data_IF_761522400339
#
_entry.id   IF_761522400339
#
_cell.length_a   1.000
_cell.length_b   1.000
_cell.length_c   1.000
_cell.angle_alpha   90.00
_cell.angle_beta   90.00
_cell.angle_gamma   90.00
#
_symmetry.space_group_name_H-M   'P 1'
#
loop_
_entity.id
_entity.type
_entity.pdbx_description
1 polymer ?
#
# COMPACT_ATOMS: atom_id res chain seq x y z
N UNK A 1 -13.10 17.58 18.39
CA UNK A 1 -13.55 16.51 18.06
C UNK A 1 -13.26 14.80 18.88
N UNK A 2 -14.21 14.09 19.27
CA UNK A 2 -13.47 12.97 19.51
C UNK A 2 -11.83 12.51 19.00
N UNK A 3 -11.16 11.97 19.07
CA UNK A 3 -9.96 11.46 18.26
C UNK A 3 -10.64 10.00 17.43
N UNK A 4 -11.34 9.25 17.79
CA UNK A 4 -12.27 8.24 17.02
C UNK A 4 -12.69 8.58 15.89
N UNK A 5 -13.46 10.23 15.91
CA UNK A 5 -14.02 10.81 14.68
C UNK A 5 -13.00 11.28 13.75
N UNK A 6 -12.11 11.99 14.34
CA UNK A 6 -11.16 12.37 13.62
C UNK A 6 -10.27 11.27 12.65
N UNK A 7 -10.31 9.99 13.47
CA UNK A 7 -9.57 9.06 12.58
C UNK A 7 -10.68 8.29 11.44
N UNK A 8 -11.71 8.69 11.85
CA UNK A 8 -12.95 8.05 11.12
C UNK A 8 -12.61 9.21 9.68
N UNK A 9 -12.92 10.29 10.06
CA UNK A 9 -12.91 11.56 8.57
C UNK A 9 -11.90 11.29 8.37
N UNK A 10 -10.36 11.06 8.51
CA UNK A 10 -9.03 10.82 7.74
C UNK A 10 -9.31 9.37 6.92
N UNK A 11 -9.69 8.49 7.59
CA UNK A 11 -9.83 7.15 6.61
C UNK A 11 -10.83 6.94 5.60
N UNK A 12 -12.02 7.66 6.07
CA UNK A 12 -13.03 7.23 5.16
C UNK A 12 -12.60 8.48 3.85
N UNK A 13 -12.01 9.83 4.25
CA UNK A 13 -11.49 10.83 3.10
C UNK A 13 -10.36 10.63 2.09
N UNK A 14 -9.34 9.57 2.82
CA UNK A 14 -8.87 8.79 2.13
C UNK A 14 -9.06 7.62 1.40
N UNK A 15 -9.93 6.81 1.90
CA UNK A 15 -10.32 6.25 0.99
C UNK A 15 -11.30 6.13 -0.07
N UNK A 16 -12.31 7.57 -0.48
CA UNK A 16 -12.60 8.07 -1.22
C UNK A 16 -12.15 8.39 -2.21
N UNK A 17 -11.25 9.30 -1.20
CA UNK A 17 -9.91 9.85 -2.78
C UNK A 17 -9.34 8.85 -3.88
N UNK A 18 -8.83 7.54 -2.97
CA UNK A 18 -8.52 6.33 -3.34
C UNK A 18 -9.27 5.58 -4.38
N UNK A 19 -10.71 5.20 -4.04
CA UNK A 19 -11.54 4.50 -4.66
C UNK A 19 -11.88 5.55 -6.43
N UNK A 20 -11.94 6.84 -6.09
CA UNK A 20 -12.73 8.02 -6.94
C UNK A 20 -11.16 8.14 -8.16
N UNK A 21 -10.07 8.07 -7.89
CA UNK A 21 -9.24 8.16 -8.74
C UNK A 21 -9.00 6.64 -9.43
N UNK A 22 -8.70 6.01 -8.72
CA UNK A 22 -8.81 4.49 -9.78
C UNK A 22 -10.28 4.18 -10.63
N UNK A 23 -11.26 4.65 -10.11
CA UNK A 23 -12.60 4.88 -11.15
C UNK A 23 -12.55 5.84 -12.02
N UNK A 24 -12.31 6.98 -12.05
CA UNK A 24 -12.10 7.28 -13.06
C UNK A 24 -11.02 7.13 -14.28
N UNK A 25 -9.81 6.49 -13.81
CA UNK A 25 -8.65 6.10 -15.11
C UNK A 25 -9.99 4.80 -15.36
N UNK A 26 -10.70 3.65 -15.08
CA UNK A 26 -11.08 2.92 -15.39
C UNK A 26 -11.80 3.02 -16.51
N UNK A 27 -12.45 4.13 -16.08
CA UNK A 27 -13.15 4.70 -17.49
C UNK A 27 -12.73 5.44 -18.39
N UNK A 28 -11.90 5.94 -17.80
CA UNK A 28 -10.89 6.38 -19.23
C UNK A 28 -10.01 5.18 -20.23
N UNK A 29 -9.86 4.35 -19.61
CA UNK A 29 -9.52 3.51 -19.98
C UNK A 29 -10.33 2.35 -21.20
N UNK A 30 -11.50 2.20 -20.21
CA UNK A 30 -13.03 1.65 -20.74
C UNK A 30 -13.33 2.10 -22.40
N UNK A 31 -13.05 3.75 -22.22
CA UNK A 31 -13.21 4.64 -23.16
C UNK A 31 -12.56 4.55 -24.33
N UNK A 32 -11.40 4.47 -24.22
CA UNK A 32 -10.00 4.44 -25.15
C UNK A 32 -9.93 3.23 -25.43
N UNK A 33 -10.23 2.10 -24.73
CA UNK A 33 -10.52 0.76 -25.57
C UNK A 33 -11.29 0.30 -26.47
N UNK A 34 -12.88 0.93 -26.27
CA UNK A 34 -13.39 1.13 -27.17
C UNK A 34 -13.49 1.84 -28.53
N UNK A 35 -12.70 3.22 -28.63
CA UNK A 35 -12.06 4.21 -29.61
C UNK A 35 -11.09 3.59 -30.48
N UNK A 36 -10.43 2.38 -29.97
CA UNK A 36 -8.88 1.98 -30.40
C UNK A 36 -7.59 3.34 -30.33
N UNK A 37 -7.89 3.82 -29.34
CA UNK A 37 -7.01 5.32 -29.49
C UNK A 37 -5.70 4.99 -28.53
N UNK A 38 -5.99 4.13 -27.52
CA UNK A 38 -5.06 4.05 -26.32
C UNK A 38 -3.97 3.25 -26.71
N UNK A 39 -2.59 3.77 -26.84
CA UNK A 39 -1.42 2.51 -26.99
C UNK A 39 -0.95 1.60 -25.46
N UNK A 40 -0.16 0.57 -25.62
CA UNK A 40 0.44 0.17 -24.58
C UNK A 40 0.81 0.67 -23.55
N UNK A 41 1.53 2.03 -24.23
CA UNK A 41 2.55 2.45 -23.20
C UNK A 41 2.04 3.41 -22.59
N UNK A 42 0.95 3.92 -22.79
CA UNK A 42 -0.13 5.36 -22.13
C UNK A 42 -0.77 3.62 -20.69
N UNK A 43 -1.15 2.84 -21.45
CA UNK A 43 -1.51 1.73 -20.42
C UNK A 43 -0.76 1.79 -18.99
N UNK A 44 0.42 1.18 -19.44
CA UNK A 44 1.27 1.35 -18.16
C UNK A 44 1.65 2.31 -17.68
N UNK A 45 1.65 3.60 -18.27
CA UNK A 45 1.88 4.91 -17.74
C UNK A 45 0.48 5.01 -16.85
N UNK A 46 -0.32 4.74 -17.32
CA UNK A 46 -1.99 5.60 -16.42
C UNK A 46 -1.61 4.42 -14.94
N UNK A 47 -1.60 2.92 -15.19
CA UNK A 47 -0.96 2.24 -13.92
C UNK A 47 -0.28 2.57 -13.09
N UNK A 48 0.87 3.34 -13.51
CA UNK A 48 2.17 3.78 -12.50
C UNK A 48 1.87 5.01 -12.33
N UNK A 49 1.43 5.64 -12.57
CA UNK A 49 1.12 7.43 -12.47
C UNK A 49 -0.19 7.25 -11.35
N UNK A 50 -1.59 6.32 -11.52
CA UNK A 50 -2.55 6.60 -10.82
C UNK A 50 -2.59 6.73 -9.58
N UNK A 51 -1.84 5.69 -8.97
CA UNK A 51 -1.43 5.37 -7.46
C UNK A 51 -0.87 6.93 -7.04
N UNK A 52 0.05 7.32 -7.38
CA UNK A 52 1.51 8.70 -7.43
C UNK A 52 0.25 9.67 -7.44
N UNK A 53 -0.44 9.73 -8.19
CA UNK A 53 -1.64 11.64 -8.45
C UNK A 53 -2.53 11.16 -7.23
N UNK A 54 -2.53 9.75 -6.72
CA UNK A 54 -4.03 9.81 -5.69
C UNK A 54 -3.54 10.01 -4.28
N UNK A 55 -2.56 9.69 -4.12
CA UNK A 55 -1.47 10.03 -3.12
C UNK A 55 -1.10 11.38 -3.04
N UNK A 56 -0.34 12.20 -3.82
CA UNK A 56 -0.35 13.69 -3.78
C UNK A 56 -1.82 14.09 -3.55
N UNK A 57 -3.00 13.77 -4.13
CA UNK A 57 -4.37 14.75 -3.80
C UNK A 57 -4.66 14.64 -2.51
N UNK A 58 -4.29 12.73 -1.64
CA UNK A 58 -4.80 13.20 -0.36
C UNK A 58 -3.61 13.69 0.42
N UNK A 59 -2.69 13.65 0.16
CA UNK A 59 -1.67 14.42 1.25
C UNK A 59 -1.62 16.00 1.14
N UNK A 60 -2.41 16.43 -0.31
CA UNK A 60 -2.37 17.96 -0.38
C UNK A 60 -4.00 18.48 0.49
N UNK A 61 -4.63 17.55 0.12
CA UNK A 61 -6.14 17.61 1.50
C UNK A 61 -5.52 17.24 3.09
N UNK A 62 -4.38 17.22 3.36
CA UNK A 62 -4.39 16.89 4.99
C UNK A 62 -5.12 15.30 4.91
N UNK A 63 -5.17 14.57 3.97
CA UNK A 63 -5.40 13.06 4.47
C UNK A 63 -4.75 12.25 4.37
N UNK A 64 -4.71 10.62 4.63
CA UNK A 64 -3.38 10.11 4.46
C UNK A 64 -3.30 9.31 2.92
N UNK A 65 -2.24 9.59 2.79
CA UNK A 65 -1.45 9.52 1.33
C UNK A 65 -1.49 7.89 1.35
N UNK A 66 -0.75 7.13 2.39
CA UNK A 66 -0.70 5.98 1.91
C UNK A 66 -2.08 5.21 2.27
N UNK A 67 -2.76 5.25 2.87
CA UNK A 67 -4.30 4.78 2.69
C UNK A 67 -4.96 5.22 1.42
N UNK A 68 -4.85 6.33 1.18
CA UNK A 68 -5.01 6.49 -0.61
C UNK A 68 -4.60 5.77 -1.84
N UNK A 69 -2.98 5.78 -1.88
CA UNK A 69 -2.71 4.70 -2.33
C UNK A 69 -3.26 3.43 -2.53
N UNK A 70 -2.81 2.89 -1.25
CA UNK A 70 -3.24 1.09 -0.99
C UNK A 70 -4.68 1.08 -1.90
N UNK A 71 -5.83 2.23 -1.33
CA UNK A 71 -7.20 1.59 -1.77
C UNK A 71 -7.16 1.84 -3.10
N UNK A 72 -6.51 2.74 -3.99
CA UNK A 72 -6.20 2.87 -5.47
C UNK A 72 -5.56 1.76 -5.89
N UNK A 73 -4.73 1.01 -5.04
CA UNK A 73 -4.04 0.01 -5.93
C UNK A 73 -5.27 -1.11 -5.98
N UNK A 74 -6.54 -1.50 -4.75
CA UNK A 74 -6.94 -2.62 -4.79
C UNK A 74 -7.84 -2.38 -5.96
N UNK A 75 -8.90 -0.90 -6.05
CA UNK A 75 -9.59 -0.51 -7.11
C UNK A 75 -9.41 -0.63 -8.57
N UNK A 76 -7.97 -0.60 -8.93
CA UNK A 76 -6.64 -0.49 -10.08
C UNK A 76 -7.04 -1.95 -10.38
N UNK A 77 -6.53 -2.98 -9.54
CA UNK A 77 -6.71 -4.34 -9.70
C UNK A 77 -8.06 -5.20 -10.41
N UNK A 78 -9.31 -4.38 -9.19
CA UNK A 78 -10.29 -4.75 -9.89
C UNK A 78 -11.18 -4.43 -10.95
N UNK A 79 -10.66 -3.02 -11.41
CA UNK A 79 -11.93 -2.49 -12.29
C UNK A 79 -10.88 -1.70 -13.42
N UNK A 80 -9.90 -1.90 -12.99
CA UNK A 80 -8.69 -1.29 -14.42
C UNK A 80 -8.19 -2.72 -14.87
N UNK A 81 -7.85 -3.62 -14.16
CA UNK A 81 -7.20 -4.62 -14.43
C UNK A 81 -7.63 -5.40 -15.89
N UNK A 82 -8.99 -5.70 -15.53
CA UNK A 82 -9.97 -6.61 -16.68
C UNK A 82 -9.71 -5.39 -18.30
N UNK A 83 -9.61 -4.01 -18.34
CA UNK A 83 -9.79 -3.20 -18.90
C UNK A 83 -8.20 -3.02 -20.11
N UNK A 84 -7.46 -3.64 -19.33
CA UNK A 84 -6.26 -3.82 -20.04
C UNK A 84 -5.69 -4.73 -21.35
N UNK A 85 -4.86 -4.42 -21.55
CA UNK A 85 -4.16 -5.53 -22.88
C UNK A 85 -3.42 -6.49 -22.07
N UNK A 86 -3.17 -8.06 -22.56
CA UNK A 86 -3.03 -8.86 -22.18
C UNK A 86 -1.18 -8.64 -21.64
N UNK A 87 -0.29 -8.03 -23.01
CA UNK A 87 0.90 -7.89 -22.76
C UNK A 87 0.97 -6.52 -21.58
N UNK A 88 0.37 -5.73 -21.53
CA UNK A 88 0.44 -4.99 -20.38
C UNK A 88 0.02 -4.94 -19.10
N UNK A 89 -0.97 -5.94 -18.60
CA UNK A 89 -1.25 -6.68 -17.48
C UNK A 89 0.39 -7.71 -17.58
N UNK A 90 1.38 -8.22 -18.22
CA UNK A 90 2.26 -9.15 -17.83
C UNK A 90 3.40 -8.06 -17.71
N UNK A 91 3.67 -7.33 -18.19
CA UNK A 91 4.42 -6.19 -18.18
C UNK A 91 4.26 -5.13 -16.88
N UNK A 92 3.48 -5.23 -16.12
CA UNK A 92 2.73 -4.00 -14.92
C UNK A 92 3.14 -5.54 -13.67
N UNK A 93 2.46 -6.37 -14.12
CA UNK A 93 2.58 -7.11 -12.79
C UNK A 93 4.19 -7.55 -12.28
N UNK A 94 4.60 -8.07 -13.57
CA UNK A 94 6.43 -7.84 -13.34
C UNK A 94 7.22 -6.89 -12.98
N UNK A 95 6.74 -5.92 -13.40
CA UNK A 95 7.51 -4.33 -12.75
C UNK A 95 6.76 -4.58 -11.50
N UNK A 96 5.72 -4.39 -10.88
CA UNK A 96 5.20 -4.14 -9.66
C UNK A 96 5.71 -5.55 -8.80
N UNK A 97 5.70 -6.41 -8.95
CA UNK A 97 6.61 -7.94 -8.47
C UNK A 97 8.07 -7.42 -8.64
N UNK A 98 8.89 -7.35 -9.25
CA UNK A 98 9.99 -6.25 -9.34
C UNK A 98 10.39 -5.46 -8.34
N UNK A 99 9.78 -4.53 -8.16
CA UNK A 99 9.56 -2.96 -7.42
C UNK A 99 9.43 -3.34 -6.35
N UNK A 100 8.37 -4.07 -5.98
CA UNK A 100 8.42 -5.41 -4.32
C UNK A 100 8.96 -5.30 -3.85
N UNK A 101 10.09 -6.71 -4.50
CA UNK A 101 10.93 -7.32 -3.93
C UNK A 101 12.03 -6.11 -4.15
N UNK A 102 12.61 -5.03 -4.31
CA UNK A 102 13.67 -4.06 -4.70
C UNK A 102 13.62 -3.61 -3.40
N UNK A 103 12.22 -2.99 -3.32
CA UNK A 103 11.74 -2.35 -1.35
C UNK A 103 12.01 -3.15 -0.70
N UNK A 104 11.66 -4.11 -0.49
CA UNK A 104 11.74 -5.08 0.36
C UNK A 104 13.14 -5.32 0.84
N UNK A 105 14.17 -5.38 0.32
CA UNK A 105 15.53 -5.71 0.22
C UNK A 105 16.06 -4.26 0.76
N UNK A 106 15.78 -3.07 0.30
CA UNK A 106 15.81 -2.20 1.01
C UNK A 106 15.38 -1.34 2.27
N UNK A 107 14.06 -2.15 2.23
CA UNK A 107 13.69 -1.96 4.12
C UNK A 107 14.96 -2.95 4.89
N UNK A 108 15.16 -4.45 4.43
CA UNK A 108 15.78 -5.28 5.19
C UNK A 108 17.18 -4.75 5.32
N UNK A 109 17.78 -3.65 4.15
CA UNK A 109 18.99 -3.73 4.31
C UNK A 109 19.17 -2.37 5.56
N UNK A 110 18.65 -1.92 5.83
CA UNK A 110 18.12 -0.48 6.33
C UNK A 110 17.94 -0.73 7.90
N UNK A 111 17.03 -2.06 8.20
CA UNK A 111 16.96 -2.07 9.13
C UNK A 111 18.30 -3.17 10.09
N UNK A 112 18.72 -3.80 8.89
CA UNK A 112 20.19 -4.35 9.67
C UNK A 112 21.23 -3.57 9.84
N UNK A 113 21.01 -2.35 9.05
CA UNK A 113 22.39 -1.53 9.03
C UNK A 113 21.63 -0.36 10.32
N UNK A 114 20.44 -0.42 10.41
CA UNK A 114 20.02 0.23 12.08
C UNK A 114 20.66 -0.53 13.53
N UNK A 115 20.98 -1.87 13.56
CA UNK A 115 21.58 -2.59 14.30
C UNK A 115 23.08 -2.49 14.63
N UNK A 116 23.81 -2.18 13.56
CA UNK A 116 25.20 -1.25 13.79
C UNK A 116 25.46 -0.10 14.18
N UNK A 117 24.61 0.61 13.44
CA UNK A 117 24.81 2.34 13.69
C UNK A 117 24.27 2.71 15.11
N UNK A 118 23.52 1.98 16.24
CA UNK A 118 23.18 2.05 17.37
C UNK A 118 24.78 2.03 18.53
N UNK A 119 25.34 2.64 18.44
CA UNK A 119 25.96 2.39 19.50
C UNK A 119 25.62 2.32 21.35
N UNK A 120 25.81 0.82 21.96
CA UNK A 120 25.06 0.44 23.16
C UNK A 120 23.80 -0.56 22.88
N UNK A 121 23.49 -0.90 21.90
CA UNK A 121 22.18 -1.65 21.42
C UNK A 121 22.16 -2.77 22.52
N UNK A 122 23.24 -3.19 22.85
CA UNK A 122 23.53 -4.94 23.64
C UNK A 122 23.36 -4.92 24.74
N UNK A 123 24.11 -3.80 25.82
CA UNK A 123 23.93 -2.74 26.79
C UNK A 123 22.56 -2.51 27.27
N UNK A 124 21.99 -1.74 26.38
CA UNK A 124 20.72 -1.49 27.24
C UNK A 124 19.41 -1.97 26.70
N UNK A 125 19.08 -3.17 25.86
CA UNK A 125 18.33 -4.08 25.79
C UNK A 125 18.37 -5.80 26.14
N UNK A 126 19.82 -5.80 26.25
CA UNK A 126 20.67 -7.25 27.03
C UNK A 126 19.31 -8.38 26.17
N UNK A 127 19.98 -9.55 26.46
CA UNK A 127 19.61 -10.75 26.17
C UNK A 127 17.67 -10.79 26.07
N UNK A 128 17.92 -10.51 27.60
CA UNK A 128 16.75 -10.44 28.26
C UNK A 128 15.27 -9.79 27.57
N UNK A 129 16.20 -8.43 27.24
CA UNK A 129 14.68 -7.21 26.25
C UNK A 129 14.40 -8.51 24.99
N UNK A 130 15.49 -9.12 24.09
CA UNK A 130 14.97 -9.71 23.23
C UNK A 130 14.38 -10.96 23.14
N UNK A 131 14.71 -11.91 24.62
CA UNK A 131 13.66 -13.20 24.63
C UNK A 131 12.04 -12.52 25.02
N UNK A 132 12.16 -11.74 26.14
CA UNK A 132 10.71 -10.41 26.04
C UNK A 132 10.20 -10.33 25.21
N UNK A 133 10.67 -9.79 24.34
CA UNK A 133 9.85 -8.76 22.73
C UNK A 133 9.29 -10.32 22.31
N UNK A 134 10.41 -11.31 22.29
CA UNK A 134 10.08 -12.48 21.36
C UNK A 134 8.53 -13.44 21.85
N UNK A 135 8.26 -13.27 22.92
CA UNK A 135 7.32 -13.75 24.59
C UNK A 135 5.99 -13.12 23.89
N UNK A 136 6.49 -11.69 24.37
CA UNK A 136 5.22 -10.73 23.95
C UNK A 136 4.84 -10.48 23.14
N UNK A 137 5.36 -10.40 21.22
CA UNK A 137 4.94 -10.61 20.25
C UNK A 137 4.17 -11.84 20.15
N UNK A 138 4.51 -12.95 20.66
CA UNK A 138 3.81 -14.46 20.56
C UNK A 138 2.12 -14.36 21.05
N UNK A 139 2.32 -13.45 22.29
CA UNK A 139 1.51 -13.30 23.37
C UNK A 139 0.34 -12.27 22.90
N UNK A 140 1.00 -11.63 22.21
CA UNK A 140 0.05 -10.19 21.44
C UNK A 140 -0.81 -10.92 19.78
N UNK A 141 -0.26 -11.56 19.72
CA UNK A 141 -0.48 -12.22 18.03
C UNK A 141 -1.64 -13.26 18.81
N UNK A 142 -1.18 -14.24 19.54
CA UNK A 142 -2.26 -14.84 19.79
C UNK A 142 -3.41 -14.71 21.05
N UNK A 143 -3.47 -13.64 21.52
CA UNK A 143 -5.00 -12.97 22.29
C UNK A 143 -5.41 -11.98 20.29
N UNK A 144 -5.10 -11.57 20.14
CA UNK A 144 -5.36 -10.75 18.43
C UNK A 144 -6.31 -11.63 18.09
N UNK A 145 -5.83 -13.23 17.77
CA UNK A 145 -6.34 -13.76 17.13
C UNK A 145 -7.45 -14.62 17.78
N UNK A 146 -7.05 -14.74 18.66
CA UNK A 146 -8.42 -15.57 19.64
C UNK A 146 -9.41 -14.64 19.84
N UNK A 147 -9.51 -13.62 19.98
CA UNK A 147 -10.09 -12.27 19.99
C UNK A 147 -11.21 -12.51 18.83
N UNK A 148 -10.44 -12.34 17.68
CA UNK A 148 -11.49 -12.38 16.56
C UNK A 148 -11.77 -13.50 16.10
N UNK A 149 -11.33 -14.68 16.44
CA UNK A 149 -11.53 -15.96 16.31
C UNK A 149 -12.56 -16.58 17.14
N UNK A 150 -13.32 -15.74 18.23
CA UNK A 150 -14.17 -15.87 19.49
C UNK A 150 -15.57 -14.60 18.50
N UNK A 151 -15.02 -13.94 18.23
CA UNK A 151 -16.10 -12.72 17.55
C UNK A 151 -16.79 -14.01 16.08
N UNK A 152 -16.39 -14.22 15.40
CA UNK A 152 -16.70 -14.76 13.86
C UNK A 152 -17.41 -16.30 14.45
#
# INVERSE_FOLDING_TARGET
>A
MSPFVEFAILFLGSFLIGAVSALIIALILKKGKKSKTIKINNEIAMMILCPWISYLIAEGLKFSGIVSILINGVFLVQYVDPNLSKTSRKVMKAGFETVAWAAESVVFLFIGLGVFAVDNTFEDIGALGIIAACVLMNIARAMNIGITAAIC
#
